data_IF_088762426167
#
_entry.id   IF_088762426167
#
_cell.length_a   1.000
_cell.length_b   1.000
_cell.length_c   1.000
_cell.angle_alpha   90.00
_cell.angle_beta   90.00
_cell.angle_gamma   90.00
#
_symmetry.space_group_name_H-M   'P 1'
#
loop_
_entity.id
_entity.type
_entity.pdbx_description
1 polymer ?
#
# COMPACT_ATOMS: atom_id res chain seq x y z
N UNK A 1 24.60 3.48 -5.52
CA UNK A 1 23.74 3.77 -4.70
C UNK A 1 22.80 4.01 -5.75
N UNK A 2 22.55 5.17 -6.53
CA UNK A 2 21.43 5.46 -7.41
C UNK A 2 21.11 4.18 -8.37
N UNK A 3 22.09 3.05 -8.79
CA UNK A 3 20.70 2.31 -9.17
C UNK A 3 19.69 1.17 -8.81
N UNK A 4 20.33 1.63 -6.99
CA UNK A 4 19.15 0.75 -6.88
C UNK A 4 17.77 1.08 -6.61
N UNK A 5 17.93 2.61 -6.45
CA UNK A 5 16.43 3.31 -6.84
C UNK A 5 15.57 3.15 -7.64
N UNK A 6 16.47 3.21 -8.97
CA UNK A 6 15.71 2.51 -9.87
C UNK A 6 15.05 1.32 -10.13
N UNK A 7 15.71 0.66 -9.53
CA UNK A 7 14.79 -0.76 -8.74
C UNK A 7 13.26 -1.01 -7.35
N UNK A 8 13.37 0.01 -7.39
CA UNK A 8 12.56 0.19 -6.02
C UNK A 8 11.51 -0.63 -6.26
N UNK A 9 10.91 -2.04 -5.56
CA UNK A 9 9.38 -2.66 -5.95
C UNK A 9 9.14 -1.57 -4.82
N UNK A 10 8.11 -0.69 -5.55
CA UNK A 10 6.50 -0.10 -4.65
C UNK A 10 5.05 -1.52 -4.21
N UNK A 11 5.20 -1.29 -3.06
CA UNK A 11 4.14 -2.28 -2.88
C UNK A 11 3.13 -1.61 -2.21
N UNK A 12 2.15 -1.56 -2.19
CA UNK A 12 0.70 -0.94 -1.43
C UNK A 12 0.07 -1.71 -1.37
N UNK A 13 -0.62 -2.10 0.27
CA UNK A 13 -1.59 -2.51 0.42
C UNK A 13 -2.88 -2.04 1.48
N UNK A 14 -3.85 -2.11 1.72
CA UNK A 14 -4.75 -1.64 2.47
C UNK A 14 -5.81 -2.96 2.93
N UNK A 15 -6.34 -2.36 3.89
CA UNK A 15 -7.47 -2.65 4.40
C UNK A 15 -8.35 -2.14 5.38
N UNK A 16 -9.70 -2.24 6.13
CA UNK A 16 -10.06 -1.76 6.75
C UNK A 16 -9.11 -1.95 8.64
N UNK A 17 -9.29 -0.74 8.98
CA UNK A 17 -8.65 -0.78 10.13
C UNK A 17 -9.10 -2.22 11.13
N UNK A 18 -8.32 -2.50 12.49
CA UNK A 18 -8.89 -3.95 13.09
C UNK A 18 -8.00 -4.64 12.87
N UNK A 19 -7.10 -5.01 12.18
CA UNK A 19 -6.15 -6.14 11.71
C UNK A 19 -4.75 -5.83 12.15
N UNK A 20 -4.38 -5.07 13.55
CA UNK A 20 -2.94 -4.14 13.81
C UNK A 20 -2.43 -5.67 14.12
N UNK A 21 -0.80 -5.85 13.94
CA UNK A 21 -0.20 -5.16 13.01
C UNK A 21 -0.48 -4.98 11.27
N UNK A 22 -1.44 -5.79 11.00
CA UNK A 22 -1.99 -6.05 9.43
C UNK A 22 -2.04 -4.74 9.04
N UNK A 23 -2.02 -3.62 7.99
CA UNK A 23 -0.77 -4.32 6.87
C UNK A 23 0.30 -2.83 7.59
N UNK A 24 0.34 -2.20 8.54
CA UNK A 24 1.00 -0.47 8.92
C UNK A 24 2.17 -1.21 9.50
N UNK A 25 2.01 -1.95 10.10
CA UNK A 25 3.00 -2.79 10.86
C UNK A 25 4.02 -3.25 10.32
N UNK A 26 3.45 -3.94 8.83
CA UNK A 26 4.28 -4.50 8.18
C UNK A 26 5.17 -3.38 7.43
N UNK A 27 4.61 -2.45 6.94
CA UNK A 27 5.34 -0.94 6.32
C UNK A 27 6.62 -0.79 7.21
N UNK A 28 7.07 -1.34 8.34
CA UNK A 28 7.86 -0.76 8.96
C UNK A 28 8.77 -2.16 9.88
N UNK A 29 8.33 -2.79 9.69
CA UNK A 29 8.39 -4.13 10.70
C UNK A 29 9.11 -5.26 10.03
N UNK A 30 8.64 -5.39 8.69
CA UNK A 30 9.07 -6.62 7.63
C UNK A 30 10.38 -5.61 6.63
N UNK A 31 11.47 -5.73 7.01
CA UNK A 31 12.75 -4.86 6.46
C UNK A 31 12.51 -3.71 5.80
N UNK A 32 13.70 -3.39 5.07
CA UNK A 32 13.64 -2.70 4.24
C UNK A 32 12.71 -3.56 2.82
N UNK A 33 11.65 -3.47 2.48
CA UNK A 33 10.73 -3.66 1.27
C UNK A 33 9.52 -4.85 1.48
N UNK A 34 9.06 -4.89 1.95
CA UNK A 34 7.51 -5.47 2.18
C UNK A 34 6.46 -5.08 1.83
N UNK A 35 6.03 -4.01 2.19
CA UNK A 35 5.11 -2.69 1.63
C UNK A 35 5.93 -1.28 1.79
N UNK A 36 5.92 -0.63 0.48
CA UNK A 36 6.17 0.75 0.30
C UNK A 36 5.10 1.55 1.31
N UNK A 37 3.95 1.36 0.88
CA UNK A 37 2.89 2.06 2.15
C UNK A 37 1.85 1.18 2.14
N UNK A 38 0.88 1.82 3.27
CA UNK A 38 -0.54 0.53 3.81
C UNK A 38 -1.54 2.01 3.77
N UNK A 39 -2.76 1.07 3.29
CA UNK A 39 -4.14 2.53 3.50
C UNK A 39 -4.58 2.05 4.23
N UNK A 40 -4.67 2.13 5.54
CA UNK A 40 -6.14 1.84 6.48
C UNK A 40 -7.35 2.71 6.08
N UNK A 41 -7.98 1.91 6.38
CA UNK A 41 -9.96 2.40 6.06
C UNK A 41 -10.05 2.46 7.38
N UNK A 42 -11.25 2.79 7.34
CA UNK A 42 -12.10 2.52 9.10
C UNK A 42 -12.04 1.35 9.46
N UNK A 43 -12.64 1.21 11.15
CA UNK A 43 -12.44 -0.62 11.61
C UNK A 43 -13.89 -1.45 10.72
N UNK A 44 -13.17 -2.30 9.97
CA UNK A 44 -13.85 -3.32 9.49
C UNK A 44 -14.56 -2.84 7.85
N UNK A 45 -13.47 -1.53 7.48
CA UNK A 45 -14.42 -1.03 6.33
C UNK A 45 -13.30 -0.90 5.28
N UNK A 46 -13.40 -1.11 4.04
CA UNK A 46 -12.03 -0.82 2.98
C UNK A 46 -11.68 0.62 3.05
N UNK A 47 -10.78 0.87 2.51
CA UNK A 47 -10.16 2.16 2.47
C UNK A 47 -11.16 2.91 1.31
N UNK A 48 -11.43 4.08 1.24
CA UNK A 48 -11.52 4.98 0.29
C UNK A 48 -11.02 5.15 -1.17
N UNK A 49 -11.23 4.44 -2.49
CA UNK A 49 -10.37 4.62 -3.28
C UNK A 49 -10.25 6.21 -3.81
N UNK A 50 -10.27 7.49 -3.23
CA UNK A 50 -9.60 8.36 -3.21
C UNK A 50 -8.38 8.40 -2.66
N UNK A 51 -8.43 7.69 -1.07
CA UNK A 51 -7.12 7.74 -0.56
C UNK A 51 -6.35 6.58 -1.01
N UNK A 52 -6.71 5.75 -1.73
CA UNK A 52 -5.70 4.70 -2.63
C UNK A 52 -5.26 5.53 -3.29
N UNK A 53 -5.64 6.36 -4.48
CA UNK A 53 -5.19 6.93 -5.00
C UNK A 53 -4.08 7.96 -5.06
N UNK A 54 -4.58 8.64 -3.95
CA UNK A 54 -3.27 9.73 -3.10
C UNK A 54 -2.12 9.04 -2.79
N UNK A 55 -1.89 8.04 -2.01
CA UNK A 55 -1.02 6.61 -1.78
C UNK A 55 -0.20 6.66 -3.44
N UNK A 56 -1.21 6.23 -4.28
CA UNK A 56 0.06 5.70 -5.29
C UNK A 56 0.42 6.86 -5.88
N UNK A 57 -0.16 8.06 -6.11
CA UNK A 57 0.40 9.51 -6.70
C UNK A 57 1.23 9.84 -5.83
N UNK A 58 1.46 9.52 -4.89
CA UNK A 58 2.36 10.17 -4.28
C UNK A 58 3.73 9.17 -4.04
N UNK A 59 3.67 7.71 -4.09
CA UNK A 59 4.56 6.85 -4.37
C UNK A 59 5.27 6.72 -5.95
N UNK A 60 3.95 7.52 -7.11
CA UNK A 60 5.07 7.49 -8.62
C UNK A 60 5.64 8.76 -9.22
N UNK A 61 5.84 9.44 -7.34
CA UNK A 61 6.64 10.76 -7.76
C UNK A 61 8.23 10.23 -7.77
N UNK A 62 8.27 8.78 -7.05
CA UNK A 62 9.76 8.24 -6.03
C UNK A 62 10.14 6.93 -6.90
N UNK A 63 9.31 6.75 -7.90
CA UNK A 63 9.89 5.80 -8.77
C UNK A 63 8.75 5.58 -10.29
N UNK A 64 9.24 5.54 -10.94
CA UNK A 64 8.53 5.66 -12.66
C UNK A 64 8.13 3.89 -13.49
N UNK A 65 8.64 2.89 -12.06
CA UNK A 65 8.32 1.82 -12.61
C UNK A 65 6.93 1.07 -12.11
N UNK A 66 6.50 1.50 -12.07
CA UNK A 66 4.74 1.23 -11.40
C UNK A 66 4.90 1.10 -9.92
N UNK A 67 3.66 0.68 -9.51
CA UNK A 67 3.38 0.26 -7.95
C UNK A 67 2.26 -0.89 -8.12
N UNK A 68 2.79 -1.68 -7.02
CA UNK A 68 1.84 -3.17 -7.03
C UNK A 68 0.98 -2.73 -6.19
N UNK A 69 -0.30 -3.49 -6.66
CA UNK A 69 -1.17 -3.49 -5.29
C UNK A 69 -1.77 -5.01 -5.06
N UNK A 70 -1.62 -5.08 -3.77
CA UNK A 70 -1.59 -6.42 -3.15
C UNK A 70 -3.05 -5.88 -2.06
N UNK A 71 -4.35 -6.48 -2.56
CA UNK A 71 -5.52 -6.66 -2.18
C UNK A 71 -6.16 -8.00 -1.70
N UNK A 72 -7.10 -7.64 -0.59
CA UNK A 72 -7.83 -8.52 0.04
C UNK A 72 -8.68 -8.85 -1.11
N UNK A 73 -8.98 -10.07 -0.90
CA UNK A 73 -10.00 -10.48 -1.35
C UNK A 73 -11.66 -10.61 -0.60
N UNK A 74 -11.83 -9.30 -1.01
CA UNK A 74 -13.02 -8.73 0.20
C UNK A 74 -13.94 -7.66 -0.82
N UNK A 75 -15.08 -7.82 -0.99
CA UNK A 75 -15.80 -6.98 -2.34
C UNK A 75 -15.24 -5.67 -2.24
N UNK A 76 -15.11 -5.10 -1.02
CA UNK A 76 -14.96 -3.52 -0.76
C UNK A 76 -13.89 -3.35 -0.93
N UNK A 77 -12.77 -3.93 -0.94
CA UNK A 77 -11.43 -3.95 -0.98
C UNK A 77 -10.92 -4.25 -2.87
N UNK A 78 -11.76 -5.15 -3.70
CA UNK A 78 -11.96 -4.94 -4.75
C UNK A 78 -12.04 -3.77 -5.35
N UNK A 79 -13.55 -3.52 -5.40
CA UNK A 79 -14.07 -2.34 -5.63
C UNK A 79 -13.14 -1.00 -5.01
N UNK A 80 -12.17 -0.95 -4.29
CA UNK A 80 -11.81 0.61 -3.88
C UNK A 80 -10.43 0.67 -4.94
N UNK A 81 -9.87 -0.31 -4.61
CA UNK A 81 -8.60 -0.70 -4.74
C UNK A 81 -7.98 -1.17 -6.54
#
# INVERSE_FOLDING_TARGET
MELSRQYLKLFISGVGSGHEPMHAGYSTTVGDGFFTAAVAGNIFAAPSSNTIYKAIKRLSVINKNGVLLMVANYTGDRLNF
#
